data_IF_024521993180
#
_entry.id   IF_024521993180
#
_cell.length_a   1.000
_cell.length_b   1.000
_cell.length_c   1.000
_cell.angle_alpha   90.00
_cell.angle_beta   90.00
_cell.angle_gamma   90.00
#
_symmetry.space_group_name_H-M   'P 1'
#
loop_
_entity.id
_entity.type
_entity.pdbx_description
1 polymer ?
#
# COMPACT_ATOMS: atom_id res chain seq x y z
N UNK A 1 27.02 9.55 3.55
CA UNK A 1 26.07 8.80 1.81
C UNK A 1 25.11 8.17 2.19
N UNK A 2 23.83 8.73 2.33
CA UNK A 2 22.68 7.92 2.66
C UNK A 2 22.53 7.95 0.88
N UNK A 3 22.50 6.24 0.79
CA UNK A 3 22.11 6.28 -0.78
C UNK A 3 20.82 5.88 -0.74
N UNK A 4 19.96 7.25 -1.49
CA UNK A 4 18.88 7.10 -2.17
C UNK A 4 18.90 5.63 -2.78
N UNK A 5 17.78 5.00 -1.71
CA UNK A 5 17.29 4.02 -2.30
C UNK A 5 16.49 3.69 -3.10
N UNK A 6 16.73 4.02 -4.54
CA UNK A 6 15.75 3.86 -5.80
C UNK A 6 15.06 2.93 -5.15
N UNK A 7 13.83 3.23 -5.85
CA UNK A 7 12.42 2.86 -6.14
C UNK A 7 12.64 1.70 -7.29
N UNK A 8 13.38 1.34 -7.01
CA UNK A 8 13.83 0.44 -8.47
C UNK A 8 12.90 -1.33 -8.83
N UNK A 9 12.05 -1.58 -7.34
CA UNK A 9 11.22 -2.59 -7.27
C UNK A 9 9.88 -2.11 -7.84
N UNK A 10 9.25 -3.22 -9.01
CA UNK A 10 8.18 -2.75 -9.11
C UNK A 10 7.18 -4.00 -8.79
N UNK A 11 6.16 -3.99 -8.15
CA UNK A 11 4.97 -5.71 -7.69
C UNK A 11 4.25 -4.63 -8.93
N UNK A 12 3.21 -5.76 -9.72
CA UNK A 12 1.98 -5.84 -10.86
C UNK A 12 1.21 -6.54 -9.56
N UNK A 13 -0.13 -5.96 -9.84
CA UNK A 13 -1.20 -6.68 -8.80
C UNK A 13 -2.23 -6.84 -10.10
N UNK A 14 -2.98 -7.77 -9.94
CA UNK A 14 -4.10 -8.21 -10.76
C UNK A 14 -5.85 -7.96 -9.70
N UNK A 15 -6.26 -7.07 -10.00
CA UNK A 15 -7.40 -7.19 -9.49
C UNK A 15 -8.56 -7.19 -10.55
N UNK A 16 -10.19 -7.81 -9.41
CA UNK A 16 -11.09 -7.33 -10.42
C UNK A 16 -11.63 -5.67 -10.30
N UNK A 17 -12.37 -5.48 -11.23
CA UNK A 17 -13.33 -4.34 -11.18
C UNK A 17 -13.34 -3.90 -9.75
N UNK A 18 -14.53 -4.34 -8.88
CA UNK A 18 -14.49 -4.04 -7.80
C UNK A 18 -13.49 -3.97 -6.54
N UNK A 19 -12.68 -4.87 -6.82
CA UNK A 19 -11.24 -4.67 -6.09
C UNK A 19 -10.71 -3.26 -6.42
N UNK A 20 -10.31 -2.89 -8.06
CA UNK A 20 -9.59 -1.62 -7.99
C UNK A 20 -10.14 -0.58 -7.39
N UNK A 21 -12.18 -0.54 -8.03
CA UNK A 21 -12.25 0.83 -7.19
C UNK A 21 -12.68 1.12 -5.43
N UNK A 22 -12.88 -0.07 -5.24
CA UNK A 22 -12.20 -0.33 -3.38
C UNK A 22 -10.96 0.71 -3.09
N UNK A 23 -9.97 0.14 -3.63
CA UNK A 23 -8.67 0.41 -3.45
C UNK A 23 -8.82 2.38 -4.40
N UNK A 24 -9.34 2.92 -5.03
CA UNK A 24 -9.14 3.99 -5.84
C UNK A 24 -10.24 4.72 -4.69
N UNK A 25 -11.49 4.29 -4.25
CA UNK A 25 -12.26 4.69 -3.01
C UNK A 25 -11.55 5.17 -2.06
N UNK A 26 -10.63 4.10 -1.44
CA UNK A 26 -10.15 4.67 0.27
C UNK A 26 -8.96 5.22 -0.42
N UNK A 27 -8.14 4.97 -1.40
CA UNK A 27 -7.12 5.98 -1.98
C UNK A 27 -7.52 7.68 -2.09
N UNK A 28 -8.85 8.15 -2.74
CA UNK A 28 -9.41 9.44 -2.51
C UNK A 28 -9.83 9.47 -1.13
N UNK A 29 -10.00 9.15 -0.46
CA UNK A 29 -10.18 9.33 1.01
C UNK A 29 -9.36 9.86 1.60
N UNK A 30 -8.33 8.91 1.92
CA UNK A 30 -7.07 9.16 2.52
C UNK A 30 -6.20 10.17 1.93
N UNK A 31 -6.74 11.18 0.88
CA UNK A 31 -5.64 11.39 -0.16
C UNK A 31 -4.12 11.27 -0.13
N UNK A 32 -3.76 9.98 -0.04
CA UNK A 32 -2.78 9.26 -0.42
C UNK A 32 -2.22 8.96 -2.11
N UNK A 33 -1.23 8.43 -2.66
CA UNK A 33 -1.11 7.69 -4.01
C UNK A 33 -1.49 6.39 -3.88
N UNK A 34 -1.88 5.98 -4.75
CA UNK A 34 -2.09 4.53 -4.69
C UNK A 34 -1.18 3.17 -4.07
N UNK A 35 0.33 3.67 -4.52
CA UNK A 35 1.35 3.05 -3.62
C UNK A 35 1.61 3.44 -2.50
N UNK A 36 1.36 4.38 -1.96
CA UNK A 36 0.94 4.82 -0.19
C UNK A 36 0.03 4.07 0.17
N UNK A 37 -1.15 4.14 -0.26
CA UNK A 37 -2.38 3.22 0.11
C UNK A 37 -2.33 2.03 0.77
N UNK A 38 -1.64 1.47 -0.30
CA UNK A 38 -0.79 0.01 -0.71
C UNK A 38 -0.20 -0.45 0.51
N UNK A 39 1.19 0.65 0.55
CA UNK A 39 2.21 0.29 1.92
C UNK A 39 1.80 0.56 3.35
N UNK A 40 0.95 1.40 3.37
CA UNK A 40 0.26 1.66 4.49
C UNK A 40 -0.89 0.57 4.88
N UNK A 41 -1.49 -0.18 4.37
CA UNK A 41 -2.26 -1.28 4.32
C UNK A 41 -1.35 -2.29 4.94
N UNK A 42 -0.12 -2.65 4.16
CA UNK A 42 0.54 -3.49 5.02
C UNK A 42 1.38 -3.23 5.78
N UNK A 43 1.88 -2.18 6.37
CA UNK A 43 2.31 -1.67 7.67
C UNK A 43 1.14 -1.95 8.57
N UNK A 44 0.05 -1.33 8.74
CA UNK A 44 -0.81 -1.81 9.33
C UNK A 44 -1.32 -3.10 9.72
N UNK A 45 -1.43 -4.21 8.94
CA UNK A 45 -1.10 -5.58 8.86
C UNK A 45 -0.10 -6.12 9.97
N UNK A 46 1.37 -5.59 9.28
CA UNK A 46 2.44 -5.79 10.56
C UNK A 46 2.34 -5.68 11.72
N UNK A 47 1.77 -4.06 11.88
CA UNK A 47 1.71 -3.37 13.31
C UNK A 47 0.68 -4.66 13.82
N UNK A 48 -0.43 -4.64 13.55
CA UNK A 48 -1.43 -6.31 13.83
C UNK A 48 -0.73 -7.36 14.18
N UNK A 49 -0.24 -7.98 13.79
CA UNK A 49 0.72 -9.52 13.57
C UNK A 49 1.05 -9.01 14.90
N UNK A 50 2.35 -7.85 15.07
CA UNK A 50 3.64 -7.26 16.49
C UNK A 50 2.22 -7.57 17.59
N UNK A 51 1.28 -6.93 17.66
CA UNK A 51 0.45 -6.92 18.58
C UNK A 51 0.01 -8.05 19.27
N UNK A 52 -0.14 -9.18 18.37
CA UNK A 52 -0.65 -10.49 18.69
C UNK A 52 0.03 -11.55 19.47
N UNK A 53 1.58 -10.79 18.97
CA UNK A 53 2.78 -11.86 20.28
C UNK A 53 3.23 -11.08 21.33
#
# INVERSE_FOLDING_TARGET
MKGDAKRDKRITIRLTEDEFAFVDEVTAKVGLSKTETILKGVELLDETLDKTK
#
